data_IF_758910127568
#
_entry.id   IF_758910127568
#
_cell.length_a   1.000
_cell.length_b   1.000
_cell.length_c   1.000
_cell.angle_alpha   90.00
_cell.angle_beta   90.00
_cell.angle_gamma   90.00
#
_symmetry.space_group_name_H-M   'P 1'
#
loop_
_entity.id
_entity.type
_entity.pdbx_description
1 polymer ?
#
# COMPACT_ATOMS: atom_id res chain seq x y z
N UNK A 1 0.26 -11.79 4.26
CA UNK A 1 1.16 -11.73 3.66
C UNK A 1 1.23 -9.87 3.17
N UNK A 2 2.25 -8.99 3.48
CA UNK A 2 1.89 -7.60 3.62
C UNK A 2 2.43 -7.25 2.07
N UNK A 3 1.53 -6.27 1.41
CA UNK A 3 1.68 -5.32 0.48
C UNK A 3 1.64 -3.61 1.02
N UNK A 4 2.53 -3.34 0.48
CA UNK A 4 3.03 -2.11 0.11
C UNK A 4 2.85 -1.61 -0.93
N UNK A 5 2.11 -0.47 -1.29
CA UNK A 5 1.84 0.37 -2.16
C UNK A 5 2.20 1.60 -2.29
N UNK A 6 3.10 2.37 -3.09
CA UNK A 6 3.34 3.41 -3.15
C UNK A 6 3.17 4.27 -4.96
N UNK A 7 3.04 5.76 -4.93
CA UNK A 7 2.75 6.62 -5.79
C UNK A 7 1.38 6.23 -5.95
N UNK A 8 0.22 5.94 -5.56
CA UNK A 8 -1.23 6.46 -5.61
C UNK A 8 -1.74 7.86 -5.65
N UNK A 9 -2.25 7.83 -6.45
CA UNK A 9 -3.00 9.36 -6.54
C UNK A 9 -4.02 9.72 -5.45
N UNK A 10 -4.10 10.59 -5.23
CA UNK A 10 -4.75 11.70 -3.89
C UNK A 10 -6.47 11.34 -3.62
N UNK A 11 -6.82 10.42 -5.22
CA UNK A 11 -8.09 9.93 -5.16
C UNK A 11 -8.66 8.24 -4.62
N UNK A 12 -7.75 7.86 -4.40
CA UNK A 12 -7.26 6.46 -4.37
C UNK A 12 -7.98 6.48 -2.63
N UNK A 13 -8.87 5.56 -2.68
CA UNK A 13 -9.37 5.15 -0.99
C UNK A 13 -8.59 4.31 -0.52
N UNK A 14 -8.94 3.54 0.56
CA UNK A 14 -9.08 2.20 1.80
C UNK A 14 -9.86 1.34 0.41
N UNK A 15 -11.19 1.45 0.20
CA UNK A 15 -12.38 0.97 -0.49
C UNK A 15 -11.75 0.57 -1.76
N UNK A 16 -11.23 1.45 -2.54
CA UNK A 16 -10.98 1.66 -3.93
C UNK A 16 -9.32 0.48 -3.66
N UNK A 17 -8.80 0.52 -2.84
CA UNK A 17 -7.70 -0.84 -2.74
C UNK A 17 -8.11 -2.17 -2.62
N UNK A 18 -9.15 -2.37 -1.30
CA UNK A 18 -9.94 -3.22 -1.07
C UNK A 18 -10.12 -3.84 -2.46
N UNK A 19 -11.14 -3.45 -3.25
CA UNK A 19 -11.85 -4.12 -3.88
C UNK A 19 -10.93 -4.64 -5.03
N UNK A 20 -10.16 -3.77 -5.52
CA UNK A 20 -8.86 -3.79 -6.86
C UNK A 20 -8.11 -5.03 -6.51
N UNK A 21 -7.67 -5.13 -5.03
CA UNK A 21 -6.51 -6.19 -4.67
C UNK A 21 -7.86 -7.49 -4.48
N UNK A 22 -8.92 -7.54 -3.84
CA UNK A 22 -9.80 -8.33 -3.86
C UNK A 22 -10.11 -9.22 -4.87
N UNK A 23 -10.20 -8.58 -6.34
CA UNK A 23 -10.22 -9.19 -7.89
C UNK A 23 -9.11 -10.18 -7.52
N UNK A 24 -8.57 -10.04 -7.55
CA UNK A 24 -6.93 -11.17 -6.68
C UNK A 24 -7.04 -11.96 -5.86
N UNK A 25 -7.49 -12.10 -5.09
CA UNK A 25 -7.83 -12.70 -3.82
C UNK A 25 -8.52 -12.25 -2.37
N UNK A 26 -8.32 -12.91 -1.50
CA UNK A 26 -9.03 -12.67 -0.15
C UNK A 26 -7.71 -11.69 0.97
N UNK A 27 -8.38 -10.29 0.73
CA UNK A 27 -8.13 -9.53 1.59
C UNK A 27 -8.07 -9.66 2.94
N UNK A 28 -7.22 -9.66 4.02
CA UNK A 28 -7.14 -9.45 5.28
C UNK A 28 -7.19 -8.43 6.10
N UNK A 29 -6.46 -7.24 5.24
CA UNK A 29 -7.04 -5.73 6.58
C UNK A 29 -5.94 -5.06 5.61
N UNK A 30 -6.53 -3.52 5.87
CA UNK A 30 -5.70 -2.75 4.62
C UNK A 30 -5.79 -1.41 5.57
N UNK A 31 -4.70 -0.42 5.43
CA UNK A 31 -4.46 0.50 6.14
C UNK A 31 -4.04 1.81 5.47
N UNK A 32 -4.49 2.35 5.60
CA UNK A 32 -3.99 4.00 4.40
C UNK A 32 -3.12 4.42 5.37
N UNK A 33 -1.90 5.12 4.32
CA UNK A 33 -0.70 6.07 5.11
C UNK A 33 -1.47 7.18 5.25
N UNK A 34 -1.76 7.55 5.74
CA UNK A 34 -2.20 9.64 6.01
C UNK A 34 -1.23 10.39 6.82
N UNK A 35 -0.67 11.24 5.89
CA UNK A 35 0.07 12.62 6.00
C UNK A 35 -1.03 13.56 7.45
N UNK A 36 -0.74 13.02 8.49
CA UNK A 36 -1.33 13.93 9.14
C UNK A 36 -1.29 15.57 9.17
N UNK A 37 -0.33 15.77 8.16
CA UNK A 37 0.16 17.36 8.07
C UNK A 37 -0.65 17.71 7.23
N UNK A 38 -1.03 17.26 5.61
CA UNK A 38 -2.20 17.48 4.81
C UNK A 38 -3.49 17.26 4.82
N UNK A 39 -3.82 16.24 5.81
CA UNK A 39 -5.25 15.88 5.73
C UNK A 39 -5.47 14.83 4.80
N UNK A 40 -4.26 14.78 4.26
CA UNK A 40 -4.80 13.39 3.31
C UNK A 40 -3.70 12.73 3.23
N UNK A 41 -3.72 11.40 2.23
CA UNK A 41 -2.49 10.18 2.15
C UNK A 41 -1.46 10.94 1.17
N UNK A 42 -0.36 10.28 1.73
CA UNK A 42 0.74 10.64 0.53
C UNK A 42 0.77 10.11 -0.73
N UNK A 43 -0.24 8.96 -0.73
CA UNK A 43 -0.15 7.94 -2.13
C UNK A 43 0.24 7.04 -1.50
N UNK A 44 0.59 6.27 -0.53
CA UNK A 44 1.17 5.39 0.16
C UNK A 44 -0.36 4.23 1.12
N UNK A 45 -0.30 3.29 0.87
CA UNK A 45 -1.16 2.41 1.43
C UNK A 45 -0.32 0.70 1.81
N UNK A 46 -0.97 0.03 2.84
CA UNK A 46 -0.65 -1.03 3.23
C UNK A 46 -2.06 -2.15 3.14
N UNK A 47 -1.67 -3.45 2.25
CA UNK A 47 -2.90 -4.61 2.23
C UNK A 47 -2.05 -5.50 2.74
N UNK A 48 -2.88 -5.98 3.51
CA UNK A 48 -2.25 -7.49 4.20
C UNK A 48 -3.64 -8.21 3.37
N UNK A 49 -2.91 -10.02 2.87
CA UNK A 49 -3.13 -10.65 1.76
C UNK A 49 -3.46 -11.79 2.95
N UNK A 50 -4.71 -12.61 2.91
CA UNK A 50 -5.01 -13.91 3.38
C UNK A 50 -3.73 -14.92 3.04
N UNK A 51 -3.44 -14.86 1.72
CA UNK A 51 -2.40 -15.98 1.06
C UNK A 51 -1.30 -15.05 0.27
N UNK A 52 -0.21 -15.73 0.43
CA UNK A 52 0.82 -15.02 -0.29
C UNK A 52 1.06 -15.24 -1.66
N UNK A 53 0.47 -16.47 -2.38
CA UNK A 53 0.27 -16.61 -3.72
C UNK A 53 -0.68 -15.62 -4.32
N UNK A 54 -2.03 -15.43 -3.80
CA UNK A 54 -2.46 -14.25 -4.10
C UNK A 54 -2.24 -12.79 -4.13
N UNK A 55 -1.28 -12.41 -2.68
CA UNK A 55 -0.54 -11.60 -3.05
C UNK A 55 0.36 -11.06 -4.14
N UNK A 56 1.31 -11.94 -3.86
CA UNK A 56 2.04 -11.89 -5.34
C UNK A 56 1.63 -11.68 -6.99
N UNK A 57 0.49 -12.47 -6.89
CA UNK A 57 -0.40 -12.55 -8.49
C UNK A 57 -0.78 -10.65 -8.36
N UNK A 58 -1.20 -10.00 -7.73
CA UNK A 58 -1.72 -8.80 -7.54
C UNK A 58 -0.74 -8.00 -7.52
N UNK A 59 0.57 -8.19 -6.69
CA UNK A 59 1.64 -7.16 -7.33
C UNK A 59 2.18 -7.42 -8.42
N UNK A 60 2.31 -8.43 -9.18
CA UNK A 60 2.73 -8.83 -10.61
C UNK A 60 2.03 -7.99 -11.67
N UNK A 61 0.34 -8.11 -11.10
CA UNK A 61 -0.70 -7.48 -12.50
C UNK A 61 -0.48 -6.28 -12.23
N UNK A 62 -0.36 -5.54 -10.70
CA UNK A 62 -0.54 -4.26 -10.62
C UNK A 62 0.80 -3.37 -10.67
N UNK A 63 1.52 -3.91 -10.43
CA UNK A 63 2.94 -3.10 -9.77
C UNK A 63 3.81 -2.82 -11.62
N UNK A 64 3.29 -1.66 -11.87
CA UNK A 64 4.04 -0.89 -12.66
C UNK A 64 3.07 -0.33 -13.68
N UNK A 65 1.40 -0.56 -12.82
CA UNK A 65 0.20 -0.21 -13.63
C UNK A 65 0.11 1.32 -13.79
N UNK A 66 0.01 1.77 -14.56
CA UNK A 66 -0.80 3.56 -14.78
C UNK A 66 -1.92 3.45 -14.27
N UNK A 67 -2.42 4.55 -12.86
CA UNK A 67 -3.40 5.12 -12.29
C UNK A 67 -3.40 6.14 -12.12
N UNK A 68 -4.53 7.04 -13.06
CA UNK A 68 -4.48 8.64 -12.25
C UNK A 68 -3.17 9.46 -13.22
N UNK A 69 -2.60 8.93 -13.94
CA UNK A 69 -1.22 9.23 -14.64
C UNK A 69 0.00 8.79 -13.81
N UNK A 70 -0.41 7.96 -12.75
CA UNK A 70 0.82 7.77 -11.89
C UNK A 70 1.25 6.42 -12.25
N UNK A 71 2.21 5.90 -12.01
CA UNK A 71 2.91 4.61 -11.93
C UNK A 71 2.58 4.01 -10.53
N UNK A 72 2.27 2.92 -10.48
CA UNK A 72 1.81 2.53 -9.25
C UNK A 72 2.99 1.52 -8.86
N UNK A 73 3.73 1.74 -7.58
CA UNK A 73 4.70 0.71 -7.25
C UNK A 73 4.11 -0.25 -6.13
N UNK A 74 3.89 -1.07 -6.45
CA UNK A 74 3.49 -2.26 -5.63
C UNK A 74 4.63 -3.48 -5.31
N UNK A 75 4.67 -3.48 -4.11
CA UNK A 75 5.61 -4.51 -3.34
C UNK A 75 5.39 -5.29 -2.86
N UNK A 76 6.05 -6.53 -2.30
CA UNK A 76 5.73 -7.01 -1.23
C UNK A 76 6.85 -7.34 0.38
N UNK A 77 6.23 -6.28 1.73
CA UNK A 77 7.11 -5.93 2.39
C UNK A 77 6.56 -7.40 3.61
N UNK A 78 7.84 -7.59 4.38
CA UNK A 78 7.96 -8.33 5.79
C UNK A 78 7.73 -7.28 6.77
N UNK A 79 7.08 -7.45 7.72
CA UNK A 79 6.18 -6.13 8.75
C UNK A 79 7.10 -6.06 9.50
N UNK A 80 8.05 -6.84 9.98
CA UNK A 80 9.31 -6.93 10.69
C UNK A 80 9.93 -5.81 9.95
N UNK A 81 9.84 -5.53 8.60
CA UNK A 81 11.20 -4.46 8.14
C UNK A 81 10.12 -3.26 7.73
N UNK A 82 9.09 -3.66 7.73
CA UNK A 82 8.12 -2.47 7.50
C UNK A 82 7.90 -1.68 8.51
N UNK A 83 7.80 -1.93 9.94
CA UNK A 83 8.43 -1.21 11.66
C UNK A 83 9.65 -0.81 11.28
N UNK A 84 10.42 -1.20 10.87
CA UNK A 84 12.15 -0.88 10.99
C UNK A 84 12.09 0.69 9.96
N UNK A 85 11.92 0.34 8.24
CA UNK A 85 11.73 1.04 7.83
C UNK A 85 10.36 2.81 7.98
N UNK A 86 9.20 2.19 8.70
CA UNK A 86 8.51 3.14 8.76
C UNK A 86 9.18 4.11 10.76
N UNK A 87 9.91 3.18 11.16
CA UNK A 87 10.73 4.04 12.80
C UNK A 87 11.66 4.76 11.73
N UNK A 88 12.37 4.64 10.95
CA UNK A 88 13.33 5.35 9.57
C UNK A 88 12.73 6.40 9.27
N UNK A 89 11.72 6.18 8.58
CA UNK A 89 11.05 7.34 7.97
C UNK A 89 10.04 8.43 9.18
N UNK A 90 9.56 8.14 10.50
CA UNK A 90 9.41 8.51 11.60
C UNK A 90 10.15 9.41 12.43
N UNK A 91 11.51 8.93 12.09
CA UNK A 91 12.55 9.80 12.55
C UNK A 91 13.23 10.79 12.13
N UNK A 92 12.09 11.62 11.41
CA UNK A 92 12.31 12.86 10.58
C UNK A 92 11.20 13.60 11.06
N UNK A 93 10.22 13.11 11.96
CA UNK A 93 9.13 14.52 12.75
C UNK A 93 9.53 14.25 13.99
N UNK A 94 10.73 14.64 13.89
CA UNK A 94 10.65 15.33 15.50
C UNK A 94 9.70 16.60 15.98
N UNK A 95 9.51 16.46 16.95
CA UNK A 95 9.46 17.81 17.39
C UNK A 95 10.29 18.20 18.04
#
# INVERSE_FOLDING_TARGET
MVIYISNLGKKVTVDSLELLFATHGNVSSTELLINKTSGGHNGEALVEMTHGHEAQHAIYKLNGSIIDGHILAVTTINPISMVDRLKNKLGNYEY
#
